data_IF_949055856535
#
_entry.id   IF_949055856535
#
_cell.length_a   1.000
_cell.length_b   1.000
_cell.length_c   1.000
_cell.angle_alpha   90.00
_cell.angle_beta   90.00
_cell.angle_gamma   90.00
#
_symmetry.space_group_name_H-M   'P 1'
#
loop_
_entity.id
_entity.type
_entity.pdbx_description
1 polymer ?
#
# COMPACT_ATOMS: atom_id res chain seq x y z
N UNK A 1 -15.62 -7.28 -18.42
CA UNK A 1 -14.71 -8.47 -18.47
C UNK A 1 -14.59 -9.06 -17.16
N UNK A 2 -14.44 -9.96 -16.63
CA UNK A 2 -14.46 -10.45 -14.92
C UNK A 2 -12.99 -11.00 -14.47
N UNK A 3 -12.82 -10.82 -13.29
CA UNK A 3 -11.33 -11.34 -12.93
C UNK A 3 -11.19 -12.53 -12.89
N UNK A 4 -12.09 -13.60 -12.84
CA UNK A 4 -11.96 -14.73 -12.73
C UNK A 4 -10.61 -15.16 -13.97
N UNK A 5 -11.36 -14.41 -15.03
CA UNK A 5 -10.31 -14.55 -16.64
C UNK A 5 -9.02 -14.04 -16.46
N UNK A 6 -8.83 -13.36 -15.67
CA UNK A 6 -7.43 -12.37 -16.12
C UNK A 6 -6.71 -13.00 -14.21
N UNK A 7 -6.88 -13.67 -13.63
CA UNK A 7 -6.15 -13.97 -12.12
C UNK A 7 -4.79 -14.47 -12.01
N UNK A 8 -5.16 -15.72 -13.35
CA UNK A 8 -3.40 -16.12 -13.71
C UNK A 8 -2.53 -15.37 -13.62
N UNK A 9 -2.88 -14.02 -14.79
CA UNK A 9 -1.96 -13.26 -15.05
C UNK A 9 -1.60 -12.47 -14.08
N UNK A 10 -2.60 -11.39 -13.27
CA UNK A 10 -2.46 -10.74 -12.62
C UNK A 10 -1.59 -11.04 -11.09
N UNK A 11 -1.94 -12.54 -10.64
CA UNK A 11 -0.91 -13.29 -9.59
C UNK A 11 0.14 -13.86 -9.82
N UNK A 12 0.84 -13.67 -11.20
CA UNK A 12 2.04 -13.90 -12.00
C UNK A 12 2.33 -12.20 -11.75
N UNK A 13 2.11 -11.30 -11.37
CA UNK A 13 2.21 -9.78 -11.68
C UNK A 13 3.01 -9.55 -13.09
N UNK A 14 3.21 -9.44 -14.05
CA UNK A 14 3.02 -9.41 -15.33
C UNK A 14 2.79 -8.28 -15.66
N UNK A 15 1.11 -7.73 -15.02
CA UNK A 15 0.73 -6.44 -15.19
C UNK A 15 -0.41 -6.79 -14.00
N UNK A 16 0.28 -5.37 -13.02
CA UNK A 16 -0.67 -5.25 -11.56
C UNK A 16 -1.34 -3.50 -11.86
N UNK A 17 -2.69 -3.85 -11.25
CA UNK A 17 -3.10 -2.46 -10.89
C UNK A 17 -2.77 -1.64 -9.63
N UNK A 18 -2.20 -1.97 -8.85
CA UNK A 18 -1.95 -1.46 -7.62
C UNK A 18 -3.09 -0.30 -7.06
N UNK A 19 -3.47 0.49 -7.28
CA UNK A 19 -4.43 1.39 -6.93
C UNK A 19 -4.19 2.63 -6.41
N UNK A 20 -2.30 2.28 -6.77
CA UNK A 20 -1.62 3.83 -6.71
C UNK A 20 -1.86 4.93 -7.37
N UNK A 21 -1.61 6.34 -7.02
CA UNK A 21 -1.54 7.11 -7.98
C UNK A 21 0.29 8.09 -8.45
N UNK A 22 0.52 8.43 -9.19
CA UNK A 22 1.62 9.24 -9.55
C UNK A 22 1.60 10.71 -8.88
N UNK A 23 2.31 11.21 -8.89
CA UNK A 23 2.43 12.80 -8.34
C UNK A 23 1.59 13.87 -8.51
N UNK A 24 0.69 13.66 -10.34
CA UNK A 24 0.07 14.32 -10.42
C UNK A 24 -1.16 13.67 -11.03
N UNK A 25 -1.68 12.77 -10.03
CA UNK A 25 -3.15 12.18 -9.78
C UNK A 25 -3.36 11.01 -10.88
N UNK A 26 -2.79 10.52 -11.99
CA UNK A 26 -2.72 9.75 -12.39
C UNK A 26 -3.28 8.32 -11.86
N UNK A 27 -3.71 7.25 -12.43
CA UNK A 27 -4.00 6.11 -11.79
C UNK A 27 -2.78 5.33 -12.61
N UNK A 28 -1.94 4.39 -11.29
CA UNK A 28 -1.01 3.99 -11.81
C UNK A 28 -1.31 2.53 -11.92
N UNK A 29 -0.61 2.17 -13.31
CA UNK A 29 -0.70 0.72 -13.89
C UNK A 29 1.28 0.30 -14.12
N UNK A 30 1.53 -0.96 -13.21
CA UNK A 30 3.12 -1.60 -13.22
C UNK A 30 3.23 -2.84 -13.82
N UNK A 31 4.24 -3.02 -15.02
CA UNK A 31 4.23 -3.84 -15.83
C UNK A 31 5.43 -4.20 -15.36
N UNK A 32 5.60 -5.79 -14.85
CA UNK A 32 6.84 -6.07 -14.37
C UNK A 32 7.12 -7.24 -15.36
N UNK A 33 8.29 -7.91 -16.31
CA UNK A 33 8.45 -8.76 -16.55
C UNK A 33 9.21 -9.81 -15.28
N UNK A 34 8.49 -10.53 -15.30
CA UNK A 34 8.85 -11.13 -13.83
C UNK A 34 9.91 -12.10 -14.26
N UNK A 35 10.86 -12.28 -13.38
CA UNK A 35 11.99 -13.05 -13.80
C UNK A 35 12.10 -13.64 -12.32
N UNK A 36 11.79 -14.85 -12.08
CA UNK A 36 11.90 -15.41 -10.95
C UNK A 36 13.34 -16.61 -11.30
N UNK A 37 14.35 -15.54 -10.79
CA UNK A 37 15.50 -15.86 -9.81
C UNK A 37 16.16 -16.08 -8.84
N UNK A 38 15.26 -16.84 -7.54
CA UNK A 38 15.75 -17.20 -6.86
C UNK A 38 15.41 -18.64 -6.61
N UNK A 39 16.07 -19.71 -6.33
CA UNK A 39 15.89 -20.52 -5.76
C UNK A 39 16.50 -22.28 -6.84
N UNK A 40 17.57 -22.66 -6.93
CA UNK A 40 17.91 -23.70 -7.47
C UNK A 40 16.78 -24.83 -7.57
N UNK A 41 16.57 -25.51 -8.87
CA UNK A 41 16.54 -26.81 -9.02
C UNK A 41 15.84 -27.03 -10.72
N UNK A 42 16.08 -28.00 -11.42
CA UNK A 42 16.20 -28.47 -12.92
C UNK A 42 14.74 -28.84 -13.54
N UNK A 43 13.99 -27.91 -13.72
CA UNK A 43 12.57 -27.62 -13.95
C UNK A 43 12.48 -26.64 -14.48
N UNK A 44 13.73 -26.50 -15.63
CA UNK A 44 13.32 -24.61 -16.00
C UNK A 44 12.49 -24.82 -17.62
N UNK A 45 12.29 -25.50 -18.48
CA UNK A 45 11.53 -25.49 -19.63
C UNK A 45 10.56 -24.98 -19.97
N UNK A 46 9.70 -25.19 -18.88
CA UNK A 46 7.99 -24.75 -19.67
C UNK A 46 7.82 -24.01 -18.66
N UNK A 47 8.31 -23.20 -17.98
CA UNK A 47 8.23 -21.78 -16.94
C UNK A 47 8.18 -20.46 -18.13
N UNK A 48 9.79 -20.95 -18.52
CA UNK A 48 10.03 -19.59 -19.80
C UNK A 48 8.86 -19.28 -20.98
N UNK A 49 8.23 -20.79 -21.76
CA UNK A 49 7.41 -20.87 -22.74
C UNK A 49 6.21 -20.36 -22.30
N UNK A 50 5.56 -19.99 -21.10
CA UNK A 50 4.47 -19.52 -20.56
C UNK A 50 4.69 -18.03 -20.59
N UNK A 51 6.00 -17.60 -20.38
CA UNK A 51 5.82 -16.35 -19.43
C UNK A 51 5.91 -15.39 -20.85
N UNK A 52 6.21 -15.89 -21.82
CA UNK A 52 6.60 -15.11 -23.75
C UNK A 52 5.32 -15.77 -23.75
N UNK A 53 4.35 -16.43 -23.50
CA UNK A 53 3.08 -16.56 -23.90
C UNK A 53 2.08 -15.70 -23.11
N UNK A 54 2.65 -14.79 -21.89
CA UNK A 54 1.39 -14.12 -21.06
C UNK A 54 2.06 -12.74 -21.44
N UNK A 55 3.24 -12.41 -22.02
CA UNK A 55 3.39 -11.05 -22.90
C UNK A 55 3.37 -11.12 -24.23
N UNK A 56 2.59 -12.10 -25.09
CA UNK A 56 1.74 -12.21 -26.05
C UNK A 56 1.10 -10.68 -25.83
N UNK A 57 0.81 -10.07 -27.25
CA UNK A 57 0.61 -9.01 -27.46
C UNK A 57 -1.03 -8.93 -26.91
N UNK A 58 -2.12 -10.13 -27.56
CA UNK A 58 -3.43 -10.23 -26.95
C UNK A 58 -3.45 -10.75 -25.82
N UNK A 59 -2.69 -10.82 -24.68
CA UNK A 59 -2.67 -11.83 -23.55
C UNK A 59 -2.99 -10.22 -22.96
N UNK A 60 -1.60 -9.24 -23.28
CA UNK A 60 -1.92 -8.15 -22.36
C UNK A 60 -2.58 -6.77 -23.21
N UNK A 61 -3.45 -6.90 -23.95
CA UNK A 61 -4.26 -6.21 -24.30
C UNK A 61 -5.62 -6.30 -23.90
N UNK A 62 -5.72 -7.76 -23.41
CA UNK A 62 -6.80 -8.25 -23.05
C UNK A 62 -6.71 -8.23 -21.00
N UNK A 63 -5.69 -7.90 -20.93
CA UNK A 63 -6.03 -7.87 -19.22
C UNK A 63 -5.46 -6.43 -19.13
N UNK A 64 -4.92 -5.16 -19.72
CA UNK A 64 -4.65 -3.76 -19.62
C UNK A 64 -6.42 -3.66 -20.16
N UNK A 65 -7.23 -4.30 -20.96
CA UNK A 65 -8.29 -3.60 -21.10
C UNK A 65 -9.73 -3.84 -20.12
N UNK A 66 -9.63 -5.04 -19.52
CA UNK A 66 -10.07 -5.05 -17.95
C UNK A 66 -9.57 -4.36 -17.29
N UNK A 67 -8.46 -3.78 -16.92
CA UNK A 67 -7.66 -2.82 -16.15
C UNK A 67 -8.62 -0.77 -16.50
N UNK A 68 -8.56 -0.87 -18.21
CA UNK A 68 -9.18 0.21 -18.67
C UNK A 68 -11.26 0.52 -18.02
N UNK A 69 -11.41 -0.57 -18.00
CA UNK A 69 -13.09 -0.80 -17.63
C UNK A 69 -12.64 -0.31 -16.13
N UNK A 70 -11.71 -1.09 -15.03
CA UNK A 70 -11.28 -0.87 -13.59
C UNK A 70 -11.49 0.51 -13.69
N UNK A 71 -10.21 1.29 -14.20
CA UNK A 71 -10.13 2.64 -13.79
C UNK A 71 -11.29 3.39 -14.22
N UNK A 72 -11.79 2.79 -15.33
CA UNK A 72 -13.05 4.23 -15.76
C UNK A 72 -12.95 5.50 -16.25
N UNK A 73 -14.35 6.16 -16.71
CA UNK A 73 -13.88 7.56 -16.62
C UNK A 73 -13.33 8.20 -15.28
N UNK A 74 -13.54 8.17 -14.24
CA UNK A 74 -12.99 8.45 -13.07
C UNK A 74 -11.49 9.17 -13.02
N UNK A 75 -10.56 8.41 -14.11
CA UNK A 75 -9.26 9.14 -14.03
C UNK A 75 -9.13 9.91 -15.66
N UNK A 76 -10.12 10.38 -16.45
CA UNK A 76 -10.46 10.62 -17.59
C UNK A 76 -9.47 12.22 -18.02
N UNK A 77 -9.84 12.74 -16.59
CA UNK A 77 -9.14 14.30 -16.33
C UNK A 77 -7.88 14.15 -16.09
N UNK A 78 -6.92 13.26 -15.63
CA UNK A 78 -6.00 13.37 -15.00
C UNK A 78 -5.28 11.88 -15.62
N UNK A 79 -5.75 11.02 -16.35
CA UNK A 79 -5.16 10.23 -17.06
C UNK A 79 -4.14 8.68 -16.41
N UNK A 80 -3.70 7.81 -17.15
CA UNK A 80 -3.12 6.69 -16.68
C UNK A 80 -1.52 6.99 -16.66
N UNK A 81 -0.73 6.67 -15.38
CA UNK A 81 0.68 6.59 -15.61
C UNK A 81 0.87 5.18 -15.11
N UNK A 82 1.93 4.74 -17.03
CA UNK A 82 2.22 3.65 -17.13
C UNK A 82 3.33 3.54 -16.64
N UNK A 83 4.39 2.54 -15.57
CA UNK A 83 4.88 2.08 -15.03
C UNK A 83 5.46 0.76 -15.83
N UNK A 84 7.27 0.73 -16.58
CA UNK A 84 7.38 -0.56 -17.31
C UNK A 84 8.22 -0.65 -16.15
N UNK A 85 8.55 -2.04 -15.50
CA UNK A 85 10.36 -2.52 -15.79
C UNK A 85 10.41 -3.18 -16.79
N UNK A 86 11.71 -2.05 -17.72
CA UNK A 86 12.25 -2.31 -18.82
C UNK A 86 13.43 -2.83 -18.58
N UNK A 87 13.91 -3.12 -17.23
CA UNK A 87 15.34 -3.45 -16.84
C UNK A 87 16.28 -4.59 -17.93
N UNK A 88 15.17 -5.56 -17.60
CA UNK A 88 15.31 -7.34 -18.65
C UNK A 88 14.50 -6.98 -19.64
N UNK A 89 13.91 -6.14 -20.20
CA UNK A 89 12.94 -5.94 -21.49
C UNK A 89 13.42 -5.74 -22.77
N UNK A 90 13.38 -6.24 -23.79
CA UNK A 90 14.41 -6.88 -25.22
C UNK A 90 13.48 -5.34 -25.55
N UNK A 91 14.02 -4.36 -26.71
CA UNK A 91 12.98 -3.52 -27.22
C UNK A 91 11.99 -3.59 -28.29
N UNK A 92 12.01 -5.10 -28.54
CA UNK A 92 10.37 -5.75 -29.15
C UNK A 92 9.57 -6.01 -28.36
N UNK A 93 10.31 -6.21 -27.19
CA UNK A 93 8.65 -6.64 -26.06
C UNK A 93 8.48 -5.56 -25.38
N UNK A 94 9.55 -4.51 -25.51
CA UNK A 94 9.12 -2.79 -24.83
C UNK A 94 8.32 -1.97 -25.75
N UNK A 95 8.18 -2.27 -27.21
CA UNK A 95 7.52 -1.71 -28.32
C UNK A 95 6.11 -2.39 -28.24
N UNK A 96 6.09 -3.92 -28.03
CA UNK A 96 4.78 -4.42 -28.16
C UNK A 96 3.81 -3.98 -26.44
N UNK A 97 4.38 -4.08 -25.68
CA UNK A 97 3.83 -3.59 -24.55
C UNK A 97 3.19 -2.21 -24.75
N UNK A 98 4.21 -1.08 -24.86
CA UNK A 98 3.90 -0.04 -25.34
C UNK A 98 2.51 0.19 -26.71
N UNK A 99 2.72 -0.78 -27.29
CA UNK A 99 1.75 -0.86 -28.55
C UNK A 99 0.46 -1.16 -27.79
N UNK A 100 0.12 -2.48 -26.73
CA UNK A 100 -0.60 -3.22 -26.23
C UNK A 100 -1.71 -1.86 -25.30
N UNK A 101 -0.46 -1.01 -24.80
CA UNK A 101 -1.05 0.07 -23.66
C UNK A 101 -2.07 1.37 -24.49
N UNK A 102 -1.10 1.51 -25.42
CA UNK A 102 -2.13 2.45 -26.60
C UNK A 102 -3.30 1.89 -26.92
N UNK A 103 -3.25 0.91 -27.55
CA UNK A 103 -4.69 -0.19 -27.93
C UNK A 103 -5.34 0.04 -26.79
N UNK A 104 -5.14 -0.50 -25.52
CA UNK A 104 -6.55 -0.76 -24.64
C UNK A 104 -6.75 0.18 -23.77
N UNK A 105 -5.67 1.63 -23.62
CA UNK A 105 -6.13 2.83 -22.85
C UNK A 105 -6.84 4.34 -23.79
N UNK A 106 -6.55 4.48 -25.29
CA UNK A 106 -6.96 4.80 -26.26
C UNK A 106 -6.57 6.10 -26.27
N UNK A 107 -5.77 7.09 -25.60
CA UNK A 107 -5.34 8.63 -25.32
C UNK A 107 -5.70 8.67 -24.11
N UNK A 108 -5.92 7.92 -23.58
CA UNK A 108 -5.87 8.23 -21.82
C UNK A 108 -4.65 8.23 -20.97
N UNK A 109 -3.67 7.26 -21.43
CA UNK A 109 -2.27 7.46 -21.19
C UNK A 109 -1.70 8.65 -21.16
N UNK A 110 -1.47 9.65 -20.16
CA UNK A 110 -0.90 10.87 -19.75
C UNK A 110 0.91 10.39 -20.33
N UNK A 111 1.38 9.49 -19.33
CA UNK A 111 2.94 9.17 -19.33
C UNK A 111 2.89 7.82 -19.39
N UNK A 112 4.41 6.82 -19.81
CA UNK A 112 5.01 6.08 -19.41
C UNK A 112 6.19 6.38 -19.33
N UNK A 113 6.49 5.63 -17.96
CA UNK A 113 7.84 5.65 -17.71
C UNK A 113 8.11 4.75 -17.97
N UNK A 114 9.41 4.25 -18.43
CA UNK A 114 10.38 3.09 -18.43
C UNK A 114 11.44 3.03 -17.73
N UNK A 115 11.35 2.07 -16.76
CA UNK A 115 12.79 1.47 -15.65
C UNK A 115 13.81 1.45 -16.74
N UNK A 116 15.10 1.37 -16.50
CA UNK A 116 16.35 0.84 -17.49
C UNK A 116 17.41 1.17 -16.42
N UNK A 117 18.24 0.33 -16.96
CA UNK A 117 19.98 0.83 -15.81
C UNK A 117 20.40 1.92 -16.90
N UNK A 118 21.46 2.72 -16.27
CA UNK A 118 21.93 3.43 -16.73
C UNK A 118 23.19 3.34 -17.49
N UNK A 119 22.37 3.18 -19.00
CA UNK A 119 23.62 2.21 -19.79
C UNK A 119 23.01 3.50 -20.77
N UNK A 120 24.02 4.70 -20.87
CA UNK A 120 23.68 6.51 -21.75
C UNK A 120 23.55 5.67 -23.37
N UNK A 121 24.37 5.30 -23.73
CA UNK A 121 24.40 4.65 -24.90
C UNK A 121 22.98 3.78 -25.38
N UNK A 122 22.61 3.09 -24.59
CA UNK A 122 21.76 2.20 -24.74
C UNK A 122 20.10 3.18 -24.59
N UNK A 123 20.07 3.97 -23.60
CA UNK A 123 19.14 4.73 -23.46
C UNK A 123 18.75 6.11 -24.53
N UNK A 124 19.96 6.08 -25.07
CA UNK A 124 19.61 7.01 -26.38
C UNK A 124 19.09 6.66 -27.48
N UNK A 125 19.72 5.15 -27.72
CA UNK A 125 18.77 4.38 -28.97
C UNK A 125 17.34 4.12 -28.61
N UNK A 126 17.24 3.44 -27.60
CA UNK A 126 15.40 3.70 -27.57
C UNK A 126 14.70 4.57 -27.32
N UNK A 127 15.59 5.75 -26.54
CA UNK A 127 14.82 7.06 -27.01
C UNK A 127 14.39 7.47 -28.17
N UNK A 128 15.40 7.34 -28.98
CA UNK A 128 15.44 7.95 -30.11
C UNK A 128 14.47 6.71 -30.86
N UNK A 129 14.36 5.28 -31.03
CA UNK A 129 13.44 4.77 -31.43
C UNK A 129 11.47 4.55 -30.91
N UNK A 130 11.80 5.14 -29.82
CA UNK A 130 10.25 5.58 -29.38
C UNK A 130 9.92 6.78 -29.52
N UNK A 131 10.59 7.62 -29.94
CA UNK A 131 10.46 9.20 -30.58
C UNK A 131 10.10 8.85 -32.65
N UNK A 132 10.54 8.24 -33.04
CA UNK A 132 10.06 7.64 -34.27
C UNK A 132 8.68 6.65 -34.48
N UNK A 133 8.66 5.91 -33.65
CA UNK A 133 7.16 5.04 -33.00
C UNK A 133 5.46 6.14 -32.97
N UNK A 134 6.57 7.62 -32.42
CA UNK A 134 5.67 8.40 -32.98
C UNK A 134 4.15 7.92 -31.75
N UNK A 135 4.40 7.59 -30.48
CA UNK A 135 3.14 6.86 -29.42
C UNK A 135 2.26 8.82 -28.76
N UNK A 136 0.61 8.51 -29.02
CA UNK A 136 0.28 9.77 -28.53
C UNK A 136 0.42 10.18 -27.06
N UNK A 137 1.43 9.29 -26.60
CA UNK A 137 1.43 10.19 -24.98
C UNK A 137 2.93 10.05 -24.64
N UNK A 138 3.32 10.89 -23.63
CA UNK A 138 4.39 10.80 -23.12
C UNK A 138 5.44 9.30 -22.75
N UNK A 139 6.57 9.56 -23.30
CA UNK A 139 7.54 8.00 -22.53
C UNK A 139 8.63 8.58 -21.95
N UNK A 140 8.80 8.44 -20.89
CA UNK A 140 10.47 8.88 -20.17
C UNK A 140 11.36 7.71 -19.67
N UNK A 141 12.05 7.67 -20.23
CA UNK A 141 13.32 6.31 -20.01
C UNK A 141 13.87 7.09 -18.73
N UNK A 142 13.63 6.27 -17.33
CA UNK A 142 14.05 6.46 -15.78
C UNK A 142 14.88 5.50 -15.45
N UNK A 143 16.12 5.89 -14.68
CA UNK A 143 16.67 4.67 -14.16
C UNK A 143 16.15 4.63 -12.28
N UNK A 144 16.13 3.67 -11.34
CA UNK A 144 15.35 3.27 -10.31
C UNK A 144 15.12 3.86 -9.58
N UNK A 145 16.52 4.71 -9.07
CA UNK A 145 16.42 5.92 -8.06
C UNK A 145 15.82 7.12 -8.58
N UNK A 146 15.81 7.92 -9.86
CA UNK A 146 15.18 8.82 -10.24
C UNK A 146 13.58 8.72 -10.39
N UNK A 147 12.66 7.23 -10.03
CA UNK A 147 11.73 7.08 -10.10
C UNK A 147 10.93 8.06 -9.39
N UNK A 148 11.34 8.63 -7.70
CA UNK A 148 10.84 9.44 -6.69
C UNK A 148 10.26 10.69 -7.42
N UNK A 149 11.18 11.17 -8.30
CA UNK A 149 10.10 12.52 -9.23
C UNK A 149 9.21 12.22 -9.89
N UNK A 150 8.75 11.35 -9.86
CA UNK A 150 7.64 10.71 -10.63
C UNK A 150 6.31 10.33 -9.82
N UNK A 151 6.53 9.46 -8.92
CA UNK A 151 5.39 8.98 -7.98
C UNK A 151 6.11 9.04 -6.66
N UNK A 152 5.09 9.12 -6.12
CA UNK A 152 5.87 9.18 -4.02
C UNK A 152 6.36 8.46 -3.99
N UNK A 153 7.20 7.44 -2.82
CA UNK A 153 7.52 6.39 -2.64
C UNK A 153 6.42 5.90 -1.75
N UNK A 154 6.01 6.44 -1.13
CA UNK A 154 4.66 5.88 -0.46
C UNK A 154 3.11 4.75 -1.50
N UNK A 155 3.49 5.87 -2.71
CA UNK A 155 2.59 4.88 -3.81
C UNK A 155 3.63 4.58 -4.64
N UNK A 156 4.68 3.96 -4.44
CA UNK A 156 5.57 3.51 -5.62
C UNK A 156 6.13 1.65 -4.95
N UNK A 157 5.47 0.78 -5.65
CA UNK A 157 5.57 -1.05 -5.29
C UNK A 157 6.57 -1.02 -4.84
N UNK A 158 7.00 -1.91 -3.56
CA UNK A 158 7.81 -2.33 -3.09
C UNK A 158 9.45 -2.86 -4.05
N UNK A 159 9.10 -3.50 -5.69
CA UNK A 159 9.50 -4.14 -6.34
C UNK A 159 10.14 -2.75 -7.26
N UNK A 160 9.43 -1.55 -7.35
CA UNK A 160 10.65 -0.24 -7.90
C UNK A 160 11.42 0.27 -6.62
N UNK A 161 11.35 -0.15 -5.43
CA UNK A 161 11.92 1.13 -4.35
C UNK A 161 11.03 1.81 -3.41
N UNK A 162 10.05 1.51 -3.38
CA UNK A 162 8.41 2.01 -2.50
C UNK A 162 8.28 1.62 -1.80
N UNK A 163 7.24 1.84 -0.40
CA UNK A 163 6.45 1.36 0.38
C UNK A 163 5.41 1.00 0.45
N UNK A 164 5.00 0.87 -1.39
CA UNK A 164 3.53 0.62 -1.66
C UNK A 164 3.51 -1.11 -1.34
N UNK A 165 2.68 -1.67 -0.60
CA UNK A 165 2.49 -2.64 -0.52
C UNK A 165 1.99 -3.55 -1.43
N UNK A 166 1.77 -4.55 -2.41
CA UNK A 166 0.63 -4.58 -3.74
C UNK A 166 0.38 -6.52 -3.26
N UNK A 167 -0.30 -6.59 -2.85
CA UNK A 167 -0.69 -8.05 -2.67
C UNK A 167 -1.85 -8.96 -3.35
N UNK A 168 -1.27 -9.36 -4.47
CA UNK A 168 -1.80 -9.27 -6.07
C UNK A 168 -3.66 -10.54 -5.83
N UNK A 169 -2.70 -11.34 -4.78
CA UNK A 169 -3.91 -12.58 -4.15
C UNK A 169 -5.32 -11.66 -3.82
N UNK A 170 -4.87 -11.26 -2.63
CA UNK A 170 -5.80 -9.86 -1.88
C UNK A 170 -6.78 -9.40 -2.82
N UNK A 171 -5.99 -8.44 -3.75
CA UNK A 171 -6.38 -7.88 -4.93
C UNK A 171 -7.93 -8.40 -5.53
N UNK A 172 -7.25 -9.58 -5.84
CA UNK A 172 -7.64 -10.31 -6.73
C UNK A 172 -9.24 -11.23 -6.25
N UNK A 173 -9.24 -11.42 -4.77
CA UNK A 173 -10.12 -11.63 -4.15
C UNK A 173 -11.31 -10.70 -3.79
N UNK A 174 -10.78 -9.51 -3.42
CA UNK A 174 -11.63 -8.51 -3.31
C UNK A 174 -12.18 -7.94 -4.29
N UNK A 175 -11.44 -8.23 -5.56
CA UNK A 175 -12.33 -7.90 -7.16
C UNK A 175 -13.05 -8.56 -7.03
N UNK A 176 -13.18 -9.93 -7.09
CA UNK A 176 -14.17 -10.81 -7.73
C UNK A 176 -15.30 -11.06 -6.90
N UNK A 177 -15.28 -10.43 -5.06
CA UNK A 177 -16.31 -9.80 -4.39
C UNK A 177 -17.43 -8.96 -4.81
N UNK A 178 -16.45 -7.89 -5.26
CA UNK A 178 -17.04 -6.70 -5.71
C UNK A 178 -17.23 -6.93 -7.16
N UNK A 179 -17.07 -7.91 -7.87
CA UNK A 179 -17.66 -8.31 -9.19
C UNK A 179 -19.29 -8.72 -8.99
N UNK A 180 -19.20 -9.82 -8.09
CA UNK A 180 -20.37 -10.41 -7.72
C UNK A 180 -21.25 -9.34 -6.73
N UNK A 181 -20.90 -8.73 -6.16
CA UNK A 181 -22.26 -7.36 -5.84
C UNK A 181 -22.57 -6.92 -6.74
N UNK A 182 -21.86 -6.51 -7.78
CA UNK A 182 -21.91 -5.73 -8.91
C UNK A 182 -23.20 -6.05 -9.92
N UNK A 183 -22.70 -7.73 -9.34
CA UNK A 183 -24.00 -8.57 -10.31
C UNK A 183 -24.78 -8.44 -9.40
N UNK A 184 -24.90 -8.78 -8.63
CA UNK A 184 -26.17 -8.62 -7.44
C UNK A 184 -26.87 -7.96 -7.56
N UNK A 185 -26.07 -6.30 -7.44
CA UNK A 185 -26.81 -4.92 -7.59
C UNK A 185 -27.91 -4.71 -8.51
N UNK A 186 -27.19 -4.92 -10.02
CA UNK A 186 -27.35 -5.07 -11.65
C UNK A 186 -28.66 -6.29 -11.80
N UNK A 187 -28.42 -7.05 -11.18
CA UNK A 187 -29.96 -7.91 -10.97
C UNK A 187 -31.35 -7.23 -9.96
N UNK A 188 -31.24 -6.98 -8.94
CA UNK A 188 -32.03 -6.57 -8.11
C UNK A 188 -32.24 -4.95 -8.67
N UNK A 189 -31.49 -3.91 -9.29
CA UNK A 189 -31.76 -3.10 -10.55
C UNK A 189 -32.70 -3.18 -11.39
N UNK A 190 -32.85 -4.46 -11.90
CA UNK A 190 -33.34 -4.64 -13.20
C UNK A 190 -34.87 -5.48 -12.74
N UNK A 191 -34.90 -6.42 -11.47
CA UNK A 191 -36.26 -6.64 -10.90
C UNK A 191 -36.81 -5.32 -10.25
N UNK A 192 -36.61 -4.48 -9.73
CA UNK A 192 -36.74 -3.00 -9.35
C UNK A 192 -37.72 -2.46 -10.44
N UNK A 193 -36.46 -2.38 -11.40
CA UNK A 193 -37.24 -1.39 -12.76
C UNK A 193 -38.48 -2.30 -13.92
N UNK A 194 -38.62 -3.74 -13.54
CA UNK A 194 -39.48 -4.54 -13.99
C UNK A 194 -40.88 -4.51 -13.07
N UNK A 195 -40.68 -4.06 -11.68
CA UNK A 195 -41.72 -4.09 -10.40
C UNK A 195 -42.67 -2.62 -10.80
N UNK A 196 -41.51 -1.61 -11.10
CA UNK A 196 -42.22 -0.45 -11.05
C UNK A 196 -42.94 -0.40 -12.46
N UNK A 197 -42.12 -0.94 -13.40
CA UNK A 197 -43.06 -0.32 -14.71
C UNK A 197 -44.46 -1.30 -14.58
N UNK A 198 -44.90 -2.47 -13.97
CA UNK A 198 -46.19 -2.85 -13.57
C UNK A 198 -46.97 -1.34 -12.82
N UNK A 199 -46.61 -0.59 -12.10
CA UNK A 199 -47.14 0.37 -10.93
C UNK A 199 -47.25 1.83 -11.43
N UNK A 200 -46.84 2.16 -12.66
CA UNK A 200 -46.89 3.53 -13.09
C UNK A 200 -47.00 4.79 -12.09
N UNK A 201 -45.83 4.85 -11.61
CA UNK A 201 -45.84 5.72 -10.67
C UNK A 201 -44.40 6.76 -11.32
N UNK A 202 -44.89 7.85 -11.08
CA UNK A 202 -44.38 9.46 -12.02
C UNK A 202 -43.11 9.51 -11.30
N UNK A 203 -41.60 9.69 -12.23
CA UNK A 203 -40.62 10.06 -12.05
C UNK A 203 -39.97 10.66 -10.96
N UNK A 204 -39.07 9.59 -10.91
CA UNK A 204 -37.87 10.28 -10.75
C UNK A 204 -37.03 8.07 -10.97
N UNK A 205 -36.51 8.74 -12.39
CA UNK A 205 -36.17 7.89 -13.37
C UNK A 205 -35.40 6.94 -12.45
N UNK A 206 -35.73 5.57 -12.39
CA UNK A 206 -34.77 4.33 -11.11
C UNK A 206 -33.61 4.01 -12.01
N UNK A 207 -33.03 4.52 -13.54
CA UNK A 207 -32.10 4.20 -14.06
C UNK A 207 -31.07 5.21 -13.86
N UNK A 208 -30.97 5.99 -12.99
CA UNK A 208 -30.34 7.91 -13.25
C UNK A 208 -29.56 7.22 -11.41
N UNK A 209 -30.84 6.72 -10.66
CA UNK A 209 -30.33 6.64 -9.14
C UNK A 209 -29.18 5.34 -9.37
N UNK A 210 -29.51 4.25 -10.24
CA UNK A 210 -29.09 2.91 -10.44
C UNK A 210 -27.22 3.04 -11.02
N UNK A 211 -27.46 3.93 -11.77
CA UNK A 211 -26.01 4.28 -12.54
C UNK A 211 -25.06 5.17 -11.68
N UNK A 212 -25.94 5.88 -10.86
CA UNK A 212 -25.00 6.85 -9.72
C UNK A 212 -24.90 5.77 -8.72
N UNK A 213 -25.31 5.06 -7.97
CA UNK A 213 -24.99 3.96 -7.12
C UNK A 213 -23.93 3.38 -7.94
N UNK A 214 -23.81 2.76 -8.95
CA UNK A 214 -22.83 2.09 -9.71
C UNK A 214 -21.88 3.01 -9.60
N UNK A 215 -21.60 4.47 -10.23
CA UNK A 215 -20.45 5.00 -10.37
C UNK A 215 -19.95 5.54 -8.62
N UNK A 216 -20.76 5.80 -7.85
CA UNK A 216 -20.45 5.70 -6.29
C UNK A 216 -19.97 4.49 -5.69
N UNK A 217 -19.98 3.48 -6.12
CA UNK A 217 -19.32 2.13 -5.57
C UNK A 217 -18.16 1.74 -6.17
N UNK A 218 -17.81 2.15 -7.57
CA UNK A 218 -17.07 1.88 -8.07
C UNK A 218 -15.70 3.00 -7.68
N UNK A 219 -16.07 3.89 -7.41
CA UNK A 219 -15.52 5.19 -6.90
C UNK A 219 -14.74 4.73 -5.69
N UNK A 220 -15.76 4.30 -4.57
CA UNK A 220 -15.41 3.73 -3.11
C UNK A 220 -15.06 2.76 -2.97
N UNK A 221 -14.62 1.43 -4.02
CA UNK A 221 -13.88 0.78 -4.31
C UNK A 221 -12.36 0.86 -4.88
N UNK A 222 -12.46 2.24 -5.85
CA UNK A 222 -11.20 2.12 -6.15
C UNK A 222 -10.28 2.97 -5.06
N UNK A 223 -10.78 4.05 -4.47
CA UNK A 223 -10.15 4.68 -3.18
C UNK A 223 -10.39 3.78 -2.02
N UNK A 224 -10.71 2.52 -1.56
CA UNK A 224 -10.77 1.83 -0.79
C UNK A 224 -9.79 0.82 -1.40
N UNK A 225 -10.14 0.22 -2.08
CA UNK A 225 -8.60 -1.02 -2.19
C UNK A 225 -7.54 -0.21 -2.46
N UNK A 226 -7.29 1.24 -3.26
CA UNK A 226 -5.67 1.76 -3.18
C UNK A 226 -5.23 2.08 -1.78
N UNK A 227 -5.94 2.33 -0.70
CA UNK A 227 -5.75 2.80 0.69
C UNK A 227 -5.79 1.40 1.45
N UNK A 228 -6.11 0.09 1.36
CA UNK A 228 -6.76 -0.96 2.06
C UNK A 228 -5.13 -1.60 2.26
N UNK A 229 -4.30 -1.52 1.48
CA UNK A 229 -2.66 -2.56 1.83
C UNK A 229 -2.10 -0.93 2.46
N UNK A 230 -2.13 0.13 2.61
CA UNK A 230 -1.34 1.21 3.33
C UNK A 230 -2.11 1.32 4.74
N UNK A 231 -3.07 0.63 4.66
CA UNK A 231 -4.21 1.57 6.12
C UNK A 231 -3.88 -0.16 6.97
N UNK A 232 -3.66 -1.07 6.41
CA UNK A 232 -3.34 -2.39 7.14
C UNK A 232 -1.76 -2.25 7.87
N UNK A 233 -0.86 -1.75 6.42
CA UNK A 233 0.72 -1.90 6.85
C UNK A 233 0.95 -1.03 8.12
N UNK A 234 -0.11 0.20 7.89
CA UNK A 234 0.21 1.36 9.26
C UNK A 234 -0.34 1.17 10.51
N UNK A 235 -1.43 0.03 10.49
CA UNK A 235 -1.90 -0.45 11.69
C UNK A 235 -1.42 -1.84 12.12
N UNK A 236 -0.72 -2.41 11.50
CA UNK A 236 0.26 -3.79 11.64
C UNK A 236 1.71 -2.92 12.59
N UNK A 237 2.20 -1.83 11.68
CA UNK A 237 3.41 -1.38 12.47
C UNK A 237 2.93 -0.53 13.28
N UNK A 238 2.00 0.08 13.57
CA UNK A 238 1.41 0.81 15.14
C UNK A 238 1.25 -0.08 16.19
N UNK A 239 0.48 -1.66 16.02
CA UNK A 239 0.38 -2.58 16.64
C UNK A 239 1.37 -3.17 16.94
N UNK A 240 3.01 -3.48 16.13
CA UNK A 240 4.42 -3.94 16.82
C UNK A 240 4.82 -2.87 17.31
N UNK A 241 4.99 -0.81 17.39
CA UNK A 241 4.88 -0.45 18.10
C UNK A 241 4.52 -0.47 19.36
N UNK A 242 3.13 -0.64 19.75
CA UNK A 242 2.90 -0.80 21.08
C UNK A 242 2.91 -2.18 21.72
N UNK A 243 3.19 -3.58 20.65
CA UNK A 243 3.66 -4.32 21.59
C UNK A 243 5.04 -4.12 22.29
N UNK A 244 5.86 -3.61 21.20
CA UNK A 244 7.01 -3.21 22.13
C UNK A 244 7.19 -2.28 23.04
N UNK A 245 6.27 -1.70 23.22
CA UNK A 245 5.82 -0.40 24.20
C UNK A 245 5.37 -1.26 25.33
N UNK A 246 4.84 -2.11 25.35
CA UNK A 246 4.20 -3.15 25.95
C UNK A 246 5.03 -3.85 26.79
N UNK A 247 5.74 -4.70 26.33
CA UNK A 247 7.16 -5.22 26.54
C UNK A 247 8.21 -4.54 27.28
N UNK A 248 8.69 -3.27 27.22
CA UNK A 248 9.01 -2.53 28.02
C UNK A 248 8.52 -2.25 29.57
N UNK A 249 7.26 -2.07 29.10
CA UNK A 249 6.86 -1.54 30.82
C UNK A 249 6.83 -2.95 31.36
N UNK A 250 6.74 -4.09 30.66
CA UNK A 250 6.81 -5.29 31.55
C UNK A 250 8.19 -5.83 32.14
N UNK A 251 9.03 -5.25 31.13
CA UNK A 251 10.36 -5.30 31.22
C UNK A 251 10.78 -4.63 32.87
N UNK A 252 10.58 -3.17 32.99
CA UNK A 252 10.41 -2.64 33.75
C UNK A 252 9.63 -3.01 35.23
N UNK A 253 8.54 -3.68 34.52
CA UNK A 253 7.85 -3.50 35.94
C UNK A 253 8.33 -5.25 36.62
N UNK A 254 8.67 -5.70 36.00
CA UNK A 254 9.84 -7.19 36.70
C UNK A 254 10.86 -7.00 37.37
N UNK A 255 11.42 -5.49 37.21
CA UNK A 255 12.42 -5.36 38.82
C UNK A 255 11.65 -4.70 39.97
N UNK A 256 10.89 -4.50 39.79
CA UNK A 256 9.88 -4.23 40.97
C UNK A 256 8.91 -4.92 41.72
N UNK A 257 9.08 -6.25 42.01
CA UNK A 257 8.53 -7.25 42.51
C UNK A 257 7.65 -6.31 43.59
N UNK A 258 6.19 -6.51 43.23
CA UNK A 258 4.85 -6.25 43.68
C UNK A 258 5.03 -6.17 45.63
N UNK A 259 5.27 -7.82 45.80
CA UNK A 259 4.69 -8.32 47.12
C UNK A 259 6.48 -7.92 47.70
N UNK A 260 7.34 -7.45 47.17
CA UNK A 260 8.87 -7.05 48.28
C UNK A 260 8.39 -6.23 48.49
N UNK A 261 7.99 -4.86 47.28
CA UNK A 261 8.00 -3.80 47.98
C UNK A 261 6.73 -3.47 48.63
N UNK A 262 5.69 -3.97 49.15
CA UNK A 262 4.55 -4.06 49.71
C UNK A 262 5.14 -4.41 51.37
N UNK A 263 6.27 -5.68 51.37
CA UNK A 263 6.36 -5.92 52.83
C UNK A 263 8.06 -5.33 52.90
N UNK A 264 8.15 -4.70 52.15
CA UNK A 264 9.08 -3.47 52.84
C UNK A 264 8.65 -1.77 53.49
N UNK A 265 7.41 -1.21 52.82
CA UNK A 265 6.18 -0.31 53.05
C UNK A 265 5.70 -0.90 54.27
N UNK A 266 4.85 -1.86 54.57
CA UNK A 266 4.22 -2.65 56.04
C UNK A 266 5.61 -3.19 57.02
N UNK A 267 6.39 -3.21 56.75
CA UNK A 267 7.73 -3.62 57.50
C UNK A 267 8.68 -2.78 57.61
N UNK A 268 9.86 -2.74 57.26
CA UNK A 268 11.18 -1.89 57.18
C UNK A 268 11.14 -0.51 57.21
N UNK A 269 10.19 -0.01 56.29
CA UNK A 269 9.70 0.83 55.41
C UNK A 269 9.15 1.79 56.67
N UNK A 270 7.98 1.63 57.26
CA UNK A 270 6.87 1.99 58.53
C UNK A 270 8.21 2.07 59.99
N UNK A 271 8.57 1.34 59.87
CA UNK A 271 9.90 1.11 61.33
C UNK A 271 10.85 2.24 60.90
N UNK A 272 11.49 2.26 59.61
CA UNK A 272 12.79 3.57 59.00
C UNK A 272 11.57 4.75 59.33
N UNK A 273 10.02 5.39 58.96
CA UNK A 273 9.45 6.40 58.88
C UNK A 273 9.29 6.82 60.74
N UNK A 274 9.28 6.28 61.10
CA UNK A 274 8.90 6.43 62.69
C UNK A 274 10.30 6.76 63.66
N UNK A 275 11.55 6.47 62.75
CA UNK A 275 13.00 7.00 63.68
C UNK A 275 12.90 8.78 62.85
N UNK A 276 12.23 9.30 62.22
CA UNK A 276 12.37 10.48 61.78
C UNK A 276 11.40 11.25 61.94
N UNK A 277 11.08 11.24 62.90
CA UNK A 277 9.84 12.45 64.17
C UNK A 277 10.36 13.46 65.10
N UNK A 278 11.78 12.42 65.26
CA UNK A 278 12.46 13.58 66.12
C UNK A 278 12.78 15.30 65.76
N UNK A 279 12.47 16.37 65.86
CA UNK A 279 12.81 17.53 65.58
C UNK A 279 14.14 18.24 65.98
N UNK A 280 14.71 17.57 66.66
CA UNK A 280 16.49 17.88 67.73
C UNK A 280 15.89 18.52 69.02
N UNK A 281 16.77 18.73 69.84
CA UNK A 281 16.56 19.16 71.34
C UNK A 281 17.18 20.65 71.29
N UNK A 282 18.21 20.63 70.37
CA UNK A 282 18.93 22.65 70.30
C UNK A 282 18.58 22.56 68.58
N UNK A 283 19.09 23.90 68.85
CA UNK A 283 19.27 24.51 67.40
C UNK A 283 19.70 23.88 66.20
N UNK A 284 21.21 23.24 66.46
CA UNK A 284 22.24 22.70 65.98
C UNK A 284 21.88 21.51 64.95
N UNK A 285 21.54 20.53 66.39
CA UNK A 285 20.76 19.53 65.65
C UNK A 285 19.41 19.19 65.09
N UNK A 286 18.87 20.47 64.89
CA UNK A 286 17.93 20.39 64.67
C UNK A 286 17.98 21.48 62.68
N UNK A 287 19.03 21.91 62.59
CA UNK A 287 19.44 22.08 61.25
C UNK A 287 19.99 21.04 61.07
N UNK A 288 21.00 20.18 61.63
CA UNK A 288 21.15 18.90 61.15
C UNK A 288 20.38 18.16 60.40
N UNK A 289 19.25 17.70 61.33
CA UNK A 289 18.46 17.01 61.01
C UNK A 289 17.29 17.37 58.98
N UNK A 290 17.27 18.66 59.32
CA UNK A 290 16.55 19.54 58.44
C UNK A 290 17.21 18.97 57.10
N UNK A 291 19.00 19.03 57.04
CA UNK A 291 20.06 19.16 56.06
C UNK A 291 19.59 17.45 55.48
N UNK A 292 19.31 16.51 56.55
CA UNK A 292 19.33 15.26 56.23
C UNK A 292 18.18 14.45 55.25
N UNK A 293 16.92 15.25 55.81
CA UNK A 293 16.22 15.36 55.22
C UNK A 293 15.37 16.23 53.90
N UNK A 294 16.51 17.21 53.83
CA UNK A 294 16.32 17.51 52.65
C UNK A 294 17.28 16.83 51.00
N UNK A 295 18.79 15.99 51.94
CA UNK A 295 19.46 15.00 50.95
C UNK A 295 18.40 13.86 50.75
N UNK A 296 17.53 13.26 51.71
CA UNK A 296 16.61 12.08 51.49
C UNK A 296 15.30 12.62 50.41
N UNK A 297 14.96 13.74 50.61
CA UNK A 297 14.65 14.20 49.48
C UNK A 297 14.85 14.44 47.69
N UNK A 298 16.07 14.75 47.62
CA UNK A 298 16.81 15.20 47.03
C UNK A 298 17.14 13.08 46.30
N UNK A 299 17.57 12.42 47.12
CA UNK A 299 17.87 10.71 46.53
C UNK A 299 16.36 10.33 46.02
N UNK A 300 15.21 10.61 46.87
CA UNK A 300 14.01 9.72 46.19
C UNK A 300 13.23 10.13 44.90
N UNK A 301 14.07 11.72 44.77
CA UNK A 301 13.20 12.28 43.63
C UNK A 301 14.12 11.61 42.41
N UNK A 302 16.01 11.34 42.69
CA UNK A 302 16.26 10.33 41.38
C UNK A 302 16.13 9.34 41.13
N UNK A 303 15.96 8.47 42.46
CA UNK A 303 14.94 7.24 42.00
C UNK A 303 13.82 7.22 41.11
N UNK A 304 12.79 8.02 41.04
CA UNK A 304 11.91 8.28 40.34
C UNK A 304 11.64 8.60 38.70
N UNK A 305 12.93 8.34 38.25
CA UNK A 305 13.44 8.68 37.07
C UNK A 305 14.21 7.44 36.36
N UNK A 306 14.33 6.59 36.98
CA UNK A 306 15.09 5.04 36.95
C UNK A 306 13.62 3.99 36.44
#
# INVERSE_FOLDING_TARGET
MSIAKHRPKVLRQIVSLPGSVDRSGSAMIAITPTTSETGNSSRQSSLSDLHGVLLQYENLVSVLGYFSEIIGDYFSEKGVCVLIDGRKMSPKALKNVLRACQQAFYHRIRIAIIVQPEKFLHQQKINFDLIIEGYEFRTCLVSLHKLSKYIDISQLPETFGGTFSYDAEQWCDERERIENTMYDLNSLSKDLAQSNGRLQLSSDDPSIVADSMTSIIRLFIFVHLASLPQKEAELSKLNAENEERCRMLEEHAEGVNRQVLLDWIEGPGEKWLLTLHEIGENKDEARQLVKEHQQLAHKSKVLAFF
#
